data_IF_751129627569
#
_entry.id   IF_751129627569
#
_cell.length_a   1.000
_cell.length_b   1.000
_cell.length_c   1.000
_cell.angle_alpha   90.00
_cell.angle_beta   90.00
_cell.angle_gamma   90.00
#
_symmetry.space_group_name_H-M   'P 1'
#
loop_
_entity.id
_entity.type
_entity.pdbx_description
1 polymer ?
#
# COMPACT_ATOMS: atom_id res chain seq x y z
N UNK A 1 1.54 2.49 -21.89
CA UNK A 1 0.51 1.86 -21.27
C UNK A 1 0.47 0.30 -22.19
N UNK A 2 0.43 0.45 -23.21
CA UNK A 2 -0.17 -0.66 -24.12
C UNK A 2 0.72 -2.11 -24.01
N UNK A 3 1.71 -1.93 -23.08
CA UNK A 3 3.16 -3.00 -22.85
C UNK A 3 2.69 -3.68 -21.75
N UNK A 4 2.71 -2.33 -21.12
CA UNK A 4 3.03 -2.31 -19.59
C UNK A 4 1.17 -2.37 -18.69
N UNK A 5 0.48 -2.48 -19.22
CA UNK A 5 -0.74 -3.36 -18.50
C UNK A 5 -0.97 -4.86 -18.46
N UNK A 6 -0.46 -5.05 -20.17
CA UNK A 6 -0.65 -6.59 -20.16
C UNK A 6 0.64 -7.38 -19.60
N UNK A 7 1.80 -6.72 -19.20
CA UNK A 7 2.64 -7.66 -18.80
C UNK A 7 2.79 -6.95 -16.85
N UNK A 8 1.99 -6.16 -16.42
CA UNK A 8 1.79 -6.07 -14.72
C UNK A 8 0.79 -7.45 -14.59
N UNK A 9 -0.21 -7.31 -15.13
CA UNK A 9 -1.00 -8.42 -15.68
C UNK A 9 -0.88 -9.88 -15.18
N UNK A 10 0.03 -10.27 -16.15
CA UNK A 10 1.24 -11.51 -16.30
C UNK A 10 1.72 -11.79 -15.39
N UNK A 11 2.62 -10.76 -14.30
CA UNK A 11 3.54 -10.23 -13.14
C UNK A 11 2.76 -10.96 -12.08
N UNK A 12 1.57 -10.14 -11.76
CA UNK A 12 0.32 -10.37 -11.09
C UNK A 12 0.12 -11.90 -10.78
N UNK A 13 -1.04 -11.89 -11.75
CA UNK A 13 -1.59 -13.33 -11.66
C UNK A 13 -1.15 -14.61 -12.48
N UNK A 14 -0.14 -14.53 -13.28
CA UNK A 14 0.39 -15.74 -13.87
C UNK A 14 1.35 -16.82 -12.61
N UNK A 15 1.15 -17.58 -13.30
CA UNK A 15 2.20 -19.17 -11.85
C UNK A 15 3.41 -19.20 -12.32
N UNK A 16 3.51 -18.85 -13.66
CA UNK A 16 5.26 -19.21 -14.62
C UNK A 16 5.76 -18.73 -13.82
N UNK A 17 6.17 -17.68 -12.39
CA UNK A 17 7.19 -16.97 -11.92
C UNK A 17 7.06 -17.23 -10.37
N UNK A 18 8.21 -18.03 -10.24
CA UNK A 18 8.44 -18.02 -8.14
C UNK A 18 8.50 -16.82 -7.83
N UNK A 19 8.07 -16.55 -6.58
CA UNK A 19 7.72 -15.82 -5.52
C UNK A 19 9.81 -15.29 -5.39
N UNK A 20 10.16 -14.18 -5.39
CA UNK A 20 11.82 -13.94 -4.69
C UNK A 20 11.63 -14.04 -3.13
N UNK A 21 10.34 -13.99 -2.31
CA UNK A 21 10.72 -14.52 -1.10
C UNK A 21 10.62 -13.22 -0.39
N UNK A 22 10.65 -13.27 1.08
CA UNK A 22 11.21 -12.18 2.03
C UNK A 22 12.34 -11.41 1.71
N UNK A 23 13.07 -12.07 1.18
CA UNK A 23 14.57 -12.10 1.37
C UNK A 23 15.06 -10.68 -0.01
N UNK A 24 13.47 -10.41 -0.87
CA UNK A 24 13.42 -8.92 -1.53
C UNK A 24 14.02 -8.01 -0.60
N UNK A 25 13.32 -7.64 0.83
CA UNK A 25 12.91 -6.71 1.66
C UNK A 25 13.96 -6.48 2.63
N UNK A 26 14.48 -7.88 2.67
CA UNK A 26 15.81 -7.87 3.96
C UNK A 26 17.03 -7.09 3.18
N UNK A 27 17.41 -7.68 1.84
CA UNK A 27 18.71 -7.44 1.33
C UNK A 27 18.43 -6.37 0.37
N UNK A 28 17.44 -5.90 0.55
CA UNK A 28 17.05 -4.89 -0.31
C UNK A 28 17.01 -4.60 -1.65
N UNK A 29 16.09 -3.79 -2.28
CA UNK A 29 15.56 -4.42 -3.86
C UNK A 29 16.63 -3.63 -4.52
N UNK A 30 17.08 -2.36 -4.28
CA UNK A 30 18.33 -1.90 -4.93
C UNK A 30 19.26 -3.03 -5.41
N UNK A 31 19.75 -3.92 -4.22
CA UNK A 31 20.88 -4.90 -5.14
C UNK A 31 20.32 -6.03 -5.99
N UNK A 32 19.40 -6.57 -5.40
CA UNK A 32 18.46 -7.36 -6.64
C UNK A 32 18.17 -7.36 -7.93
N UNK A 33 18.01 -5.69 -7.87
CA UNK A 33 17.89 -5.09 -9.41
C UNK A 33 19.06 -4.97 -9.87
N UNK A 34 20.17 -4.64 -9.43
CA UNK A 34 21.41 -4.53 -9.95
C UNK A 34 22.17 -6.26 -10.17
N UNK A 35 21.68 -7.06 -9.64
CA UNK A 35 22.49 -8.51 -9.99
C UNK A 35 21.42 -9.07 -11.09
N UNK A 36 20.19 -8.47 -11.53
CA UNK A 36 19.55 -8.75 -12.28
C UNK A 36 18.06 -9.67 -12.05
N UNK A 37 18.14 -10.67 -10.89
CA UNK A 37 17.16 -11.51 -10.70
C UNK A 37 15.70 -10.91 -10.78
N UNK A 38 15.62 -9.60 -10.92
CA UNK A 38 13.66 -9.33 -11.01
C UNK A 38 13.95 -9.18 -12.31
N UNK A 39 14.88 -9.36 -13.47
CA UNK A 39 14.04 -9.64 -15.12
C UNK A 39 13.19 -10.31 -15.32
N UNK A 40 13.24 -11.47 -14.08
CA UNK A 40 12.29 -12.53 -14.71
C UNK A 40 11.21 -12.01 -14.30
N UNK A 41 10.79 -11.00 -13.70
CA UNK A 41 9.70 -10.44 -13.67
C UNK A 41 8.88 -9.88 -15.01
N UNK A 42 7.73 -10.39 -15.62
CA UNK A 42 7.37 -9.50 -16.64
C UNK A 42 7.92 -8.21 -17.20
N UNK A 43 6.89 -7.74 -15.77
CA UNK A 43 6.60 -6.39 -15.86
C UNK A 43 7.78 -5.26 -15.76
N UNK A 44 8.91 -5.68 -14.92
CA UNK A 44 10.38 -5.16 -14.53
C UNK A 44 11.12 -5.45 -16.24
N UNK A 45 11.30 -6.15 -16.37
CA UNK A 45 11.69 -6.85 -18.05
C UNK A 45 11.15 -5.59 -18.54
N UNK A 46 9.78 -5.37 -19.11
CA UNK A 46 9.24 -4.31 -19.96
C UNK A 46 9.45 -3.15 -19.56
N UNK A 47 9.40 -2.75 -18.41
CA UNK A 47 10.43 -1.42 -18.21
C UNK A 47 11.53 -0.63 -18.19
N UNK A 48 12.29 -2.09 -17.73
CA UNK A 48 13.86 -2.25 -18.32
C UNK A 48 14.49 -2.11 -19.85
N UNK A 49 13.76 -2.86 -20.81
CA UNK A 49 13.76 -3.48 -21.40
C UNK A 49 12.83 -2.58 -22.62
N UNK A 50 12.53 -1.40 -22.82
CA UNK A 50 11.51 -0.30 -23.51
C UNK A 50 12.79 0.33 -23.88
N UNK A 51 13.77 0.51 -23.97
CA UNK A 51 14.66 1.46 -24.60
C UNK A 51 16.22 1.06 -24.63
N UNK A 52 17.20 1.39 -26.04
CA UNK A 52 18.67 1.23 -26.28
C UNK A 52 18.94 2.15 -25.45
N UNK A 53 18.28 3.37 -24.28
CA UNK A 53 19.00 4.04 -23.44
C UNK A 53 18.72 3.38 -22.07
N UNK A 54 19.44 2.70 -21.75
CA UNK A 54 19.07 1.79 -20.63
C UNK A 54 19.77 3.43 -19.32
N UNK A 55 18.69 3.13 -17.88
CA UNK A 55 18.94 3.87 -17.01
C UNK A 55 18.92 5.07 -16.61
N UNK A 56 17.52 5.93 -17.14
CA UNK A 56 17.17 7.01 -16.61
C UNK A 56 16.86 6.42 -14.87
N UNK A 57 16.97 7.71 -14.03
CA UNK A 57 16.72 7.11 -12.64
C UNK A 57 15.33 6.74 -12.36
N UNK A 58 14.22 7.83 -13.27
CA UNK A 58 12.92 7.46 -13.07
C UNK A 58 12.50 5.58 -13.50
N UNK A 59 13.13 5.02 -14.28
CA UNK A 59 12.98 3.93 -14.79
C UNK A 59 13.18 2.70 -14.09
N UNK A 60 14.65 3.04 -13.17
CA UNK A 60 15.21 2.27 -12.62
C UNK A 60 14.17 2.48 -11.22
N UNK A 61 13.83 3.32 -10.56
CA UNK A 61 12.46 3.82 -9.70
C UNK A 61 11.21 2.73 -9.58
N UNK A 62 10.79 3.68 -10.98
CA UNK A 62 9.42 2.30 -11.45
C UNK A 62 9.74 0.71 -11.02
N UNK A 63 10.96 0.49 -11.75
CA UNK A 63 11.15 -1.15 -11.62
C UNK A 63 11.38 -1.33 -9.64
N UNK A 64 11.98 -0.92 -9.41
CA UNK A 64 11.97 -0.79 -7.70
C UNK A 64 10.45 -1.02 -7.07
N UNK A 65 9.71 0.14 -7.49
CA UNK A 65 8.31 0.34 -6.51
C UNK A 65 7.50 -1.10 -7.37
N UNK A 66 7.40 -1.40 -9.13
CA UNK A 66 6.65 -2.51 -9.35
C UNK A 66 7.29 -3.63 -8.51
N UNK A 67 9.08 -4.12 -8.73
CA UNK A 67 8.91 -5.42 -7.64
C UNK A 67 8.54 -5.45 -6.66
N UNK A 68 8.89 -4.11 -5.63
CA UNK A 68 8.19 -4.66 -4.33
C UNK A 68 6.68 -4.85 -4.20
N UNK A 69 6.12 -4.16 -5.36
CA UNK A 69 4.64 -4.50 -5.30
C UNK A 69 4.22 -5.88 -5.52
N UNK A 70 4.71 -6.20 -6.69
CA UNK A 70 4.29 -7.89 -7.39
C UNK A 70 5.21 -8.48 -6.18
N UNK A 71 6.05 -8.33 -5.87
CA UNK A 71 6.50 -9.47 -5.00
C UNK A 71 5.62 -9.49 -3.60
N UNK A 72 5.62 -8.61 -2.93
CA UNK A 72 4.30 -8.63 -1.46
C UNK A 72 2.99 -8.70 -1.98
N UNK A 73 3.04 -8.70 -3.15
CA UNK A 73 1.15 -8.87 -3.63
C UNK A 73 1.09 -11.04 -3.16
N UNK A 74 2.09 -10.97 -4.32
CA UNK A 74 2.46 -12.67 -4.33
C UNK A 74 2.54 -13.09 -3.15
N UNK A 75 3.00 -12.50 -2.08
CA UNK A 75 3.23 -13.24 -0.65
C UNK A 75 1.92 -13.29 0.01
N UNK A 76 1.09 -12.54 -0.49
CA UNK A 76 -0.14 -12.02 0.19
C UNK A 76 -1.18 -13.80 0.65
N UNK A 77 -0.83 -14.26 0.09
CA UNK A 77 -1.71 -15.82 0.53
C UNK A 77 -3.15 -15.64 -0.22
N UNK A 78 -3.24 -15.15 -1.77
CA UNK A 78 -4.16 -15.05 -2.29
C UNK A 78 -4.33 -16.62 -3.02
N UNK A 79 -5.33 -17.05 -2.90
CA UNK A 79 -5.83 -18.77 -3.63
C UNK A 79 -6.18 -18.45 -5.42
N UNK A 80 -5.93 -19.79 -5.46
CA UNK A 80 -5.70 -19.91 -7.08
C UNK A 80 -7.57 -19.44 -7.56
N UNK A 81 -8.45 -19.34 -7.08
CA UNK A 81 -10.05 -19.26 -7.25
C UNK A 81 -10.33 -17.88 -7.05
N UNK A 82 -9.41 -17.23 -6.07
CA UNK A 82 -9.39 -15.78 -5.64
C UNK A 82 -8.76 -14.90 -7.09
N UNK A 83 -7.58 -15.71 -7.37
CA UNK A 83 -7.02 -14.78 -8.70
C UNK A 83 -7.91 -15.17 -9.83
N UNK A 84 -8.48 -16.59 -10.21
CA UNK A 84 -8.86 -16.89 -11.47
C UNK A 84 -10.65 -15.92 -11.37
N UNK A 85 -11.85 -15.87 -10.59
CA UNK A 85 -12.51 -14.78 -10.29
C UNK A 85 -12.15 -13.36 -10.38
N UNK A 86 -11.02 -12.69 -9.93
CA UNK A 86 -10.89 -11.07 -9.83
C UNK A 86 -10.21 -11.26 -11.48
N UNK A 87 -9.65 -12.09 -12.81
CA UNK A 87 -8.84 -11.83 -13.92
C UNK A 87 -10.16 -12.21 -14.65
N UNK A 88 -11.13 -13.21 -14.38
CA UNK A 88 -12.43 -13.26 -15.37
C UNK A 88 -13.37 -11.80 -14.92
N UNK A 89 -13.44 -11.18 -14.13
CA UNK A 89 -13.78 -9.94 -14.01
C UNK A 89 -13.26 -8.73 -15.17
N UNK A 90 -11.75 -8.95 -15.05
CA UNK A 90 -10.99 -7.96 -15.31
C UNK A 90 -10.99 -8.35 -17.20
N UNK A 91 -10.96 -9.72 -17.51
CA UNK A 91 -11.09 -9.94 -19.12
C UNK A 91 -12.26 -9.66 -19.99
N UNK A 92 -13.31 -9.64 -18.65
CA UNK A 92 -14.74 -9.12 -19.92
C UNK A 92 -14.87 -7.34 -19.85
N UNK A 93 -13.64 -6.78 -19.61
CA UNK A 93 -13.90 -5.65 -20.11
C UNK A 93 -12.43 -5.28 -20.14
N UNK A 94 -11.99 -4.82 -21.25
CA UNK A 94 -10.70 -4.36 -21.36
C UNK A 94 -10.65 -3.02 -20.99
N UNK A 95 -11.43 -1.89 -21.01
CA UNK A 95 -11.15 -0.58 -20.34
C UNK A 95 -11.68 -0.88 -18.82
N UNK A 96 -12.01 -1.96 -17.62
CA UNK A 96 -11.88 -2.04 -16.65
C UNK A 96 -10.13 -2.40 -16.27
N UNK A 97 -9.79 -3.62 -17.58
CA UNK A 97 -8.11 -3.51 -17.22
C UNK A 97 -7.41 -2.80 -17.34
N UNK A 98 -7.58 -1.54 -17.92
CA UNK A 98 -6.86 -0.68 -18.32
C UNK A 98 -7.24 0.59 -16.94
N UNK A 99 -8.17 0.23 -17.07
CA UNK A 99 -8.93 1.33 -15.54
C UNK A 99 -7.82 0.81 -13.95
N UNK A 100 -8.10 -0.10 -14.00
CA UNK A 100 -7.56 -1.08 -12.54
C UNK A 100 -5.98 -0.99 -12.41
N UNK A 101 -5.27 -1.47 -13.87
CA UNK A 101 -3.96 -1.64 -13.73
C UNK A 101 -3.08 -0.64 -14.23
N UNK A 102 -4.11 0.33 -14.64
CA UNK A 102 -3.57 1.35 -15.40
C UNK A 102 -3.27 2.53 -14.08
N UNK A 103 -4.24 2.61 -13.09
CA UNK A 103 -3.81 3.28 -11.85
C UNK A 103 -2.97 2.77 -10.88
N UNK A 104 -2.94 1.53 -10.88
CA UNK A 104 -1.78 0.97 -10.30
C UNK A 104 -0.26 1.33 -10.85
N UNK A 105 0.02 0.91 -12.03
CA UNK A 105 0.77 2.09 -12.46
C UNK A 105 1.47 3.47 -12.66
N UNK A 106 0.57 4.16 -12.75
CA UNK A 106 0.08 5.37 -12.55
C UNK A 106 0.92 5.23 -10.74
N UNK A 107 0.45 4.81 -10.01
CA UNK A 107 0.59 5.51 -8.38
C UNK A 107 1.98 4.71 -7.94
N UNK A 108 2.41 3.42 -8.84
CA UNK A 108 3.94 3.45 -8.74
C UNK A 108 5.15 4.02 -8.84
N UNK A 109 4.65 4.48 -10.36
CA UNK A 109 5.59 5.71 -10.64
C UNK A 109 5.80 6.74 -10.11
N UNK A 110 4.62 7.29 -9.33
CA UNK A 110 4.69 8.45 -8.32
C UNK A 110 5.31 8.15 -6.71
N UNK A 111 5.44 6.79 -6.60
CA UNK A 111 6.37 6.72 -5.26
C UNK A 111 7.66 6.47 -5.08
N UNK A 112 8.33 7.26 -4.36
CA UNK A 112 9.61 7.38 -4.17
C UNK A 112 10.09 6.23 -2.78
N UNK A 113 9.36 6.06 -1.87
CA UNK A 113 9.32 5.09 -0.67
C UNK A 113 8.83 3.85 -1.12
N UNK A 114 9.60 2.90 -1.32
CA UNK A 114 9.46 1.04 -1.47
C UNK A 114 8.39 0.86 -0.15
N UNK A 115 8.31 1.73 0.67
CA UNK A 115 7.57 1.08 1.93
C UNK A 115 5.96 1.47 1.48
N UNK A 116 5.91 2.36 0.59
CA UNK A 116 4.35 3.01 0.04
C UNK A 116 3.68 1.87 -0.97
N UNK A 117 4.75 1.13 -1.84
CA UNK A 117 4.11 0.41 -2.68
C UNK A 117 4.50 -1.11 -2.26
N UNK A 118 5.03 -1.19 -0.87
CA UNK A 118 4.49 -2.61 -0.05
C UNK A 118 3.04 -2.21 0.83
N UNK A 119 3.13 -1.38 0.90
CA UNK A 119 1.25 -1.21 1.40
C UNK A 119 -0.01 -1.53 0.16
N UNK A 120 0.18 -0.38 -0.34
CA UNK A 120 -0.18 -0.28 -2.19
C UNK A 120 -0.63 -1.99 -2.05
N UNK A 121 0.04 -2.80 -2.23
CA UNK A 121 0.38 -4.18 -2.69
C UNK A 121 -1.11 -4.93 -2.07
N UNK A 122 -0.66 -4.52 -0.71
CA UNK A 122 -1.25 -5.30 -0.07
C UNK A 122 -2.91 -4.74 0.36
N UNK A 123 -3.27 -3.56 0.10
CA UNK A 123 -4.21 -3.15 -0.24
C UNK A 123 -5.27 -3.79 -1.60
N UNK A 124 -4.16 -3.71 -2.35
CA UNK A 124 -4.48 -4.34 -3.77
C UNK A 124 -5.22 -5.48 -3.61
N UNK A 125 -4.00 -6.42 -2.70
CA UNK A 125 -4.68 -7.69 -2.42
C UNK A 125 -5.90 -8.08 -1.66
N UNK A 126 -5.83 -6.83 -0.58
CA UNK A 126 -7.43 -7.32 -0.12
C UNK A 126 -8.48 -6.79 -1.26
N UNK A 127 -8.17 -6.02 -1.64
CA UNK A 127 -8.83 -5.80 -2.88
C UNK A 127 -9.50 -7.32 -3.63
N UNK A 128 -8.61 -7.62 -4.85
CA UNK A 128 -8.69 -8.90 -5.20
C UNK A 128 -9.17 -10.16 -4.53
N UNK A 129 -8.98 -10.22 -3.15
CA UNK A 129 -9.45 -11.08 -2.06
C UNK A 129 -10.81 -10.78 -1.48
N UNK A 130 -11.62 -9.84 -2.26
CA UNK A 130 -12.49 -8.97 -2.30
C UNK A 130 -13.24 -8.59 -0.67
N UNK A 131 -12.30 -8.56 0.31
CA UNK A 131 -11.92 -8.23 1.66
C UNK A 131 -12.64 -6.44 1.55
N UNK A 132 -12.40 -5.68 0.77
CA UNK A 132 -12.52 -4.25 0.53
C UNK A 132 -12.95 -3.76 -1.02
N UNK A 133 -14.15 -2.73 -1.11
CA UNK A 133 -14.05 -2.19 -2.48
C UNK A 133 -13.24 -1.78 -3.11
N UNK A 134 -13.50 -1.70 -4.26
CA UNK A 134 -12.66 -0.43 -5.54
C UNK A 134 -12.16 0.91 -5.07
N UNK A 135 -13.44 1.20 -4.31
CA UNK A 135 -13.30 2.62 -3.78
C UNK A 135 -12.48 2.81 -2.38
N UNK A 136 -12.84 1.66 -1.87
CA UNK A 136 -11.88 1.71 -0.57
C UNK A 136 -10.54 1.59 -0.88
N UNK A 137 -10.15 0.63 -2.00
CA UNK A 137 -8.26 0.70 -2.27
C UNK A 137 -7.94 1.69 -2.95
N UNK A 138 -9.13 2.48 -3.63
CA UNK A 138 -7.95 3.62 -4.38
C UNK A 138 -8.23 4.74 -3.34
N UNK A 139 -8.80 4.73 -1.74
CA UNK A 139 -9.11 5.84 -1.40
C UNK A 139 -7.63 5.21 -0.30
N UNK A 140 -7.22 4.29 0.20
CA UNK A 140 -6.32 4.05 1.05
C UNK A 140 -5.33 4.40 -0.09
N UNK A 141 -4.80 4.20 -1.36
CA UNK A 141 -4.11 4.47 -2.19
C UNK A 141 -3.80 6.26 -2.01
N UNK A 142 -5.01 6.82 -2.07
CA UNK A 142 -4.93 8.70 -2.34
C UNK A 142 -4.38 9.24 -0.94
N UNK A 143 -4.76 8.23 0.32
CA UNK A 143 -4.08 8.26 1.67
C UNK A 143 -2.39 8.10 1.90
N UNK A 144 -2.44 6.83 0.90
CA UNK A 144 -1.12 6.59 1.40
C UNK A 144 0.19 7.16 0.21
N UNK A 145 -0.48 8.15 -0.88
CA UNK A 145 0.33 9.40 -1.55
C UNK A 145 0.76 10.48 -0.79
N UNK A 146 -0.36 10.70 0.17
CA UNK A 146 -0.61 11.75 0.81
C UNK A 146 0.54 11.52 2.63
N UNK A 147 0.76 10.28 3.10
CA UNK A 147 1.15 10.08 4.12
C UNK A 147 3.03 10.39 4.39
N UNK A 148 3.32 10.64 4.97
CA UNK A 148 4.94 11.06 5.60
C UNK A 148 5.06 9.55 5.91
N UNK A 149 6.16 8.76 5.54
CA UNK A 149 6.83 7.76 6.33
C UNK A 149 7.45 7.55 8.00
N UNK A 150 7.50 9.22 7.60
CA UNK A 150 7.70 9.59 9.40
C UNK A 150 6.79 9.27 10.34
N UNK A 151 6.09 9.41 10.03
CA UNK A 151 4.28 9.14 10.74
C UNK A 151 3.62 7.51 10.85
N UNK A 152 4.03 6.89 9.76
CA UNK A 152 3.73 5.76 10.16
C UNK A 152 3.94 4.86 11.42
N UNK A 153 4.81 5.71 12.14
CA UNK A 153 5.56 4.56 13.34
C UNK A 153 4.14 5.32 14.38
N UNK A 154 3.69 6.41 14.21
CA UNK A 154 2.86 7.36 15.11
C UNK A 154 1.74 6.56 14.97
N UNK A 155 1.41 6.15 13.66
CA UNK A 155 0.13 5.75 13.17
C UNK A 155 0.00 3.98 14.10
N UNK A 156 1.18 3.49 13.82
CA UNK A 156 1.35 1.85 14.35
C UNK A 156 1.46 1.90 16.04
N UNK A 157 2.12 2.75 16.77
CA UNK A 157 2.04 3.09 17.84
C UNK A 157 0.27 2.86 18.55
N UNK A 158 -0.86 4.45 17.82
CA UNK A 158 -1.75 4.47 18.05
C UNK A 158 -2.76 3.27 17.67
N UNK A 159 -2.58 2.47 16.80
CA UNK A 159 -3.11 1.02 16.67
C UNK A 159 -2.91 0.38 17.46
N UNK A 160 -1.38 0.04 17.89
CA UNK A 160 -1.17 -0.94 19.28
C UNK A 160 -1.56 -0.74 20.37
N UNK A 161 -1.86 0.50 20.87
CA UNK A 161 -2.37 0.71 21.62
C UNK A 161 -4.26 1.43 21.57
N UNK A 162 -4.74 1.11 20.67
CA UNK A 162 -5.94 0.96 20.56
C UNK A 162 -6.68 2.94 20.82
N UNK A 163 -5.70 3.36 20.26
CA UNK A 163 -5.86 5.36 19.89
C UNK A 163 -4.61 5.96 20.31
N UNK A 164 -4.76 7.10 20.77
CA UNK A 164 -3.65 7.94 21.76
C UNK A 164 -4.56 8.04 22.86
N UNK A 165 -3.77 8.07 24.01
CA UNK A 165 -4.11 8.19 24.95
C UNK A 165 -3.40 9.01 25.78
N UNK A 166 -3.72 9.61 27.14
CA UNK A 166 -3.36 11.04 27.84
C UNK A 166 -1.80 10.34 28.37
N UNK A 167 -0.79 11.20 28.83
CA UNK A 167 0.73 10.68 29.10
C UNK A 167 1.54 10.30 27.38
N UNK A 168 0.82 9.81 26.41
CA UNK A 168 1.82 9.90 25.27
C UNK A 168 2.28 11.28 25.00
N UNK A 169 3.09 11.75 24.31
CA UNK A 169 3.84 12.79 23.52
C UNK A 169 2.81 13.22 22.44
N UNK A 170 2.22 14.07 22.21
CA UNK A 170 1.50 14.83 21.09
C UNK A 170 2.47 15.65 20.68
N UNK A 171 2.73 14.95 19.18
CA UNK A 171 3.36 15.52 18.18
C UNK A 171 2.73 16.01 16.85
N UNK A 172 3.35 16.80 16.18
CA UNK A 172 2.63 17.55 14.66
C UNK A 172 2.21 16.53 14.02
N UNK A 173 2.54 15.14 13.91
CA UNK A 173 2.91 14.07 13.08
C UNK A 173 1.05 13.21 13.46
N UNK A 174 0.47 13.75 14.65
CA UNK A 174 -1.05 13.14 15.03
C UNK A 174 -1.89 14.09 14.35
N UNK A 175 -1.52 15.28 14.08
CA UNK A 175 -1.98 16.41 13.38
C UNK A 175 -2.19 16.02 11.94
N UNK A 176 -1.18 15.69 11.17
CA UNK A 176 -1.03 15.23 9.93
C UNK A 176 -2.16 13.73 9.67
N UNK A 177 -1.56 12.65 10.41
CA UNK A 177 -2.60 11.54 10.70
C UNK A 177 -4.25 12.08 10.66
N UNK A 178 -4.19 13.05 11.22
CA UNK A 178 -5.75 13.63 11.49
C UNK A 178 -6.14 14.09 9.98
N UNK A 179 -5.39 14.97 9.33
CA UNK A 179 -5.48 15.27 8.08
C UNK A 179 -6.08 14.15 7.01
N UNK A 180 -5.21 13.44 6.78
CA UNK A 180 -5.41 12.22 6.17
C UNK A 180 -6.17 11.39 6.52
N UNK A 181 -7.27 11.51 7.55
CA UNK A 181 -8.32 10.89 7.73
C UNK A 181 -8.26 9.08 8.64
N UNK A 182 -6.69 8.82 9.31
CA UNK A 182 -6.26 8.24 10.00
C UNK A 182 -6.69 7.69 11.45
N UNK A 183 -6.44 9.18 11.96
CA UNK A 183 -6.89 9.64 13.02
C UNK A 183 -8.32 10.44 13.22
N UNK A 184 -8.70 10.39 14.50
CA UNK A 184 -10.13 11.22 14.39
C UNK A 184 -10.09 11.69 16.50
N UNK A 185 -10.78 12.84 16.33
CA UNK A 185 -11.02 13.33 17.61
C UNK A 185 -12.72 13.35 17.56
N UNK A 186 -13.34 12.08 18.17
CA UNK A 186 -14.83 12.25 18.13
C UNK A 186 -15.45 13.42 18.74
N UNK A 187 -14.56 13.97 20.27
CA UNK A 187 -15.02 14.98 21.13
C UNK A 187 -15.65 16.30 19.86
N UNK A 188 -14.04 16.81 18.99
CA UNK A 188 -14.24 17.71 18.09
C UNK A 188 -14.86 17.10 16.93
N UNK A 189 -15.71 16.68 15.92
CA UNK A 189 -16.10 16.05 15.08
C UNK A 189 -18.01 16.16 15.33
N UNK A 190 -17.95 16.32 17.14
CA UNK A 190 -19.44 16.13 18.01
C UNK A 190 -19.54 17.28 18.25
N UNK A 191 -18.68 18.55 18.15
CA UNK A 191 -18.76 19.47 18.69
C UNK A 191 -18.56 19.65 20.72
N UNK A 192 -18.64 18.74 21.13
CA UNK A 192 -17.96 18.35 22.47
C UNK A 192 -16.20 19.01 22.75
N UNK A 193 -16.02 19.40 23.86
CA UNK A 193 -14.58 19.44 24.73
C UNK A 193 -14.56 18.40 24.85
N UNK A 194 -13.12 17.91 24.80
CA UNK A 194 -12.32 17.13 26.08
C UNK A 194 -12.34 17.67 27.23
N UNK A 195 -13.16 16.78 28.39
CA UNK A 195 -12.81 17.12 29.23
C UNK A 195 -11.79 15.95 29.97
N UNK A 196 -10.61 16.36 30.58
CA UNK A 196 -9.48 15.78 31.12
C UNK A 196 -9.99 15.58 32.93
N UNK A 197 -10.62 14.45 33.35
CA UNK A 197 -10.25 14.50 34.91
C UNK A 197 -9.23 14.16 35.25
N UNK A 198 -8.69 15.00 36.32
CA UNK A 198 -7.43 14.58 36.74
C UNK A 198 -7.43 13.83 38.06
N UNK A 199 -8.49 13.41 38.88
CA UNK A 199 -8.90 12.14 39.53
C UNK A 199 -8.75 10.55 39.02
N UNK A 200 -8.81 11.15 37.65
CA UNK A 200 -9.36 9.37 36.89
C UNK A 200 -7.81 9.03 36.57
N UNK A 201 -8.15 7.56 37.46
CA UNK A 201 -6.57 6.78 37.20
C UNK A 201 -6.55 5.77 35.97
N UNK A 202 -7.46 5.71 34.91
CA UNK A 202 -7.57 5.38 33.69
C UNK A 202 -6.91 6.39 32.38
N UNK A 203 -6.02 5.81 31.74
CA UNK A 203 -5.57 7.16 30.86
C UNK A 203 -6.71 7.28 29.78
N UNK A 204 -6.77 8.55 29.80
CA UNK A 204 -7.91 9.71 28.63
C UNK A 204 -8.17 9.32 27.36
N UNK A 205 -8.50 9.07 26.52
CA UNK A 205 -8.27 8.77 24.95
C UNK A 205 -8.61 9.89 24.35
N UNK A 206 -7.49 10.42 23.26
CA UNK A 206 -7.35 11.65 22.95
C UNK A 206 -7.64 12.16 21.52
N UNK A 207 -6.97 10.48 20.97
CA UNK A 207 -7.72 10.48 19.16
C UNK A 207 -7.52 9.07 19.34
N UNK A 208 -8.68 8.74 18.03
CA UNK A 208 -9.19 7.40 18.24
C UNK A 208 -8.80 7.29 16.35
N UNK A 209 -8.31 5.95 16.17
CA UNK A 209 -8.50 5.15 14.85
C UNK A 209 -10.17 6.04 13.90
N UNK A 210 -10.16 6.40 12.67
CA UNK A 210 -11.19 6.44 12.19
C UNK A 210 -11.71 5.14 11.67
N UNK A 211 -12.88 5.16 11.05
CA UNK A 211 -13.13 4.00 10.15
C UNK A 211 -11.86 3.37 8.89
N UNK A 212 -11.37 4.58 8.35
CA UNK A 212 -10.53 4.05 7.36
C UNK A 212 -9.14 4.13 7.79
N UNK A 213 -9.05 4.15 9.06
CA UNK A 213 -7.85 4.19 9.45
C UNK A 213 -7.89 2.91 10.26
N UNK A 214 -8.46 2.31 10.70
CA UNK A 214 -9.18 1.06 11.20
C UNK A 214 -8.74 -0.26 9.84
N UNK A 215 -9.63 0.14 9.09
CA UNK A 215 -9.13 -0.16 7.43
C UNK A 215 -7.61 -0.80 7.27
N UNK A 216 -7.12 0.72 7.40
CA UNK A 216 -5.37 0.93 6.39
C UNK A 216 -4.50 -0.15 7.99
N UNK A 217 -4.69 0.04 9.03
CA UNK A 217 -4.27 -0.73 9.79
C UNK A 217 -4.24 -1.98 10.05
N UNK A 218 -5.52 -2.65 10.19
CA UNK A 218 -6.07 -4.20 9.93
C UNK A 218 -4.77 -5.07 8.88
N UNK A 219 -5.05 -3.78 7.15
CA UNK A 219 -4.77 -4.67 6.33
C UNK A 219 -3.01 -4.86 6.50
N UNK A 220 -2.85 -3.69 6.67
CA UNK A 220 -1.07 -3.59 7.00
C UNK A 220 -0.39 -4.56 7.68
N UNK A 221 -0.94 -4.14 9.33
CA UNK A 221 -0.21 -5.23 10.01
C UNK A 221 -0.83 -6.11 10.97
N UNK A 222 -2.47 -6.87 10.58
CA UNK A 222 -3.14 -7.88 11.19
C UNK A 222 -2.96 -9.04 9.82
#
# INVERSE_FOLDING_TARGET
MNDLVPALQESLFSSAFETIGSDLLEIGIDSILHDGLLKDIPIVSTILGAGKVAQNVHDRNLAKQTAAFVNTFRTQGITSTEIEKHVEKLLNSSKLLEQELGRVLIMLNENIDVVKSVYEAKFYAAFVKQHILWEDFCELCDITKRLFVSDIRKLKEAFINGGVKDGMKLTYQYERLISVGLLTNEARLSGGGIFIDMDDTEPTMLLELSPVGEMFCNIIWK
#
